data_IF_904424372452
#
_entry.id   IF_904424372452
#
_cell.length_a   1.000
_cell.length_b   1.000
_cell.length_c   1.000
_cell.angle_alpha   90.00
_cell.angle_beta   90.00
_cell.angle_gamma   90.00
#
_symmetry.space_group_name_H-M   'P 1'
#
loop_
_entity.id
_entity.type
_entity.pdbx_description
1 polymer ?
#
# COMPACT_ATOMS: atom_id res chain seq x y z
N UNK A 1 10.47 -5.94 -0.93
CA UNK A 1 9.37 -4.70 -0.80
C UNK A 1 8.74 -3.87 0.54
N UNK A 2 8.61 -4.65 1.83
CA UNK A 2 8.12 -4.25 3.04
C UNK A 2 8.56 -2.74 3.19
N UNK A 3 10.23 -2.93 3.22
CA UNK A 3 10.70 -1.36 3.85
C UNK A 3 10.85 -0.43 2.80
N UNK A 4 10.30 -0.91 1.43
CA UNK A 4 9.85 0.36 0.18
C UNK A 4 8.68 0.59 0.58
N UNK A 5 7.74 -0.01 0.82
CA UNK A 5 6.21 0.42 0.81
C UNK A 5 5.62 1.50 2.34
N UNK A 6 6.38 0.95 3.02
CA UNK A 6 6.58 1.54 4.32
C UNK A 6 7.13 2.97 4.47
N UNK A 7 8.00 3.65 3.42
CA UNK A 7 8.31 4.96 2.70
C UNK A 7 6.96 5.78 2.62
N UNK A 8 6.16 4.99 1.75
CA UNK A 8 5.18 5.86 1.06
C UNK A 8 3.51 5.75 1.64
N UNK A 9 3.39 4.03 2.37
CA UNK A 9 2.05 3.95 2.59
C UNK A 9 2.22 3.26 4.02
N UNK A 10 1.05 3.51 4.93
CA UNK A 10 0.72 2.69 6.29
C UNK A 10 0.79 0.97 5.77
N UNK A 11 1.66 0.28 6.69
CA UNK A 11 1.14 -1.07 6.66
C UNK A 11 0.14 -1.23 7.76
N UNK A 12 -0.71 -2.26 6.81
CA UNK A 12 -1.71 -2.47 7.40
C UNK A 12 -1.89 -3.95 7.61
N UNK A 13 -1.35 -4.98 6.44
CA UNK A 13 -1.55 -6.49 6.80
C UNK A 13 -0.48 -6.96 6.11
N UNK A 14 -0.29 -8.13 5.82
CA UNK A 14 1.25 -9.06 5.35
C UNK A 14 1.06 -8.57 3.81
N UNK A 15 2.37 -7.87 3.28
CA UNK A 15 1.90 -7.65 1.62
C UNK A 15 0.60 -6.50 1.59
N UNK A 16 0.26 -6.12 2.65
CA UNK A 16 -0.45 -4.89 2.27
C UNK A 16 -0.59 -3.49 2.94
N UNK A 17 -0.30 -2.38 1.67
CA UNK A 17 -0.62 -0.79 2.23
C UNK A 17 -1.33 -0.16 2.21
N UNK A 18 -1.59 0.84 3.03
CA UNK A 18 -2.66 1.87 2.55
C UNK A 18 -1.92 3.25 2.58
N UNK A 19 -3.02 4.38 1.78
CA UNK A 19 -2.58 5.40 2.44
C UNK A 19 -2.99 6.32 1.64
N UNK A 20 -2.69 7.38 1.90
CA UNK A 20 -2.41 8.79 0.98
C UNK A 20 -1.60 9.33 -0.01
N UNK A 21 -1.11 9.36 -1.25
CA UNK A 21 0.41 9.60 -2.17
C UNK A 21 -0.18 10.61 -3.32
N UNK A 22 0.38 10.98 -3.58
CA UNK A 22 0.63 12.35 -4.65
C UNK A 22 1.04 11.48 -5.86
N UNK A 23 0.76 11.49 -6.81
CA UNK A 23 1.22 11.27 -7.98
C UNK A 23 2.67 10.56 -8.33
N UNK A 24 3.50 12.33 -8.28
CA UNK A 24 4.68 12.45 -8.21
C UNK A 24 5.47 10.82 -7.42
N UNK A 25 5.06 10.77 -6.04
CA UNK A 25 5.34 9.97 -5.30
C UNK A 25 5.02 8.63 -5.54
N UNK A 26 3.63 8.06 -6.19
CA UNK A 26 3.57 7.17 -6.77
C UNK A 26 4.30 6.50 -7.99
N UNK A 27 4.50 7.56 -9.01
CA UNK A 27 5.53 6.99 -9.81
C UNK A 27 7.04 6.54 -9.57
N UNK A 28 7.69 7.80 -8.16
CA UNK A 28 8.54 6.97 -7.80
C UNK A 28 8.40 5.68 -7.12
N UNK A 29 7.72 5.29 -6.25
CA UNK A 29 7.49 3.93 -5.81
C UNK A 29 7.46 2.90 -6.84
N UNK A 30 6.33 3.03 -8.00
CA UNK A 30 6.75 2.33 -9.14
C UNK A 30 8.07 1.76 -9.84
N UNK A 31 9.09 2.93 -9.80
CA UNK A 31 10.13 3.14 -10.30
C UNK A 31 10.96 2.65 -9.36
N UNK A 32 11.02 2.54 -8.03
CA UNK A 32 11.72 2.14 -7.06
C UNK A 32 11.44 0.53 -7.06
N UNK A 33 10.08 -0.21 -6.85
CA UNK A 33 9.34 -1.50 -6.88
C UNK A 33 10.53 -2.17 -7.81
N UNK A 34 10.38 -1.56 -9.18
CA UNK A 34 10.21 -1.93 -10.37
C UNK A 34 12.40 -2.38 -10.45
N UNK A 35 12.96 -1.86 -9.37
CA UNK A 35 14.39 -2.20 -9.38
C UNK A 35 14.47 -3.10 -8.42
N UNK A 36 13.35 -3.96 -7.49
CA UNK A 36 13.78 -4.69 -6.70
C UNK A 36 12.97 -5.80 -7.24
N UNK A 37 12.12 -5.88 -7.77
CA UNK A 37 10.99 -7.07 -8.20
C UNK A 37 11.74 -7.83 -9.25
N UNK A 38 12.10 -9.21 -9.30
CA UNK A 38 12.34 -9.86 -10.53
C UNK A 38 10.82 -10.24 -11.66
N UNK A 39 10.70 -9.04 -12.88
CA UNK A 39 9.67 -9.21 -13.92
C UNK A 39 8.48 -9.94 -14.02
N UNK A 40 9.56 -11.35 -14.27
CA UNK A 40 8.88 -12.94 -13.96
C UNK A 40 8.26 -13.35 -13.36
N UNK A 41 8.56 -12.99 -11.99
CA UNK A 41 8.19 -13.93 -10.64
C UNK A 41 7.16 -12.90 -9.97
N UNK A 42 7.49 -11.68 -9.47
CA UNK A 42 6.96 -10.90 -8.94
C UNK A 42 6.18 -10.05 -9.27
N UNK A 43 4.90 -9.53 -8.41
CA UNK A 43 3.76 -8.37 -9.22
C UNK A 43 3.31 -7.61 -7.82
N UNK A 44 2.80 -6.53 -8.08
CA UNK A 44 2.64 -5.45 -7.03
C UNK A 44 0.70 -5.05 -7.89
N UNK A 45 -0.36 -4.88 -7.20
CA UNK A 45 -1.67 -5.07 -7.49
C UNK A 45 -1.36 -3.48 -7.22
N UNK A 46 -2.10 -2.25 -7.40
CA UNK A 46 -2.21 -0.71 -7.20
C UNK A 46 -3.99 -0.49 -7.07
N UNK A 47 -4.54 -0.23 -6.13
CA UNK A 47 -5.90 -0.10 -5.99
C UNK A 47 -5.69 1.52 -6.09
N UNK A 48 -6.66 1.98 -6.61
CA UNK A 48 -6.53 3.71 -6.70
C UNK A 48 -7.70 4.48 -6.67
N UNK A 49 -8.24 5.05 -5.68
CA UNK A 49 -9.17 5.82 -5.74
C UNK A 49 -9.18 7.63 -5.63
N UNK A 50 -9.86 8.24 -6.53
CA UNK A 50 -9.66 9.85 -6.08
C UNK A 50 -10.48 9.41 -4.92
N UNK A 51 -11.54 9.39 -4.34
CA UNK A 51 -12.47 9.21 -3.13
C UNK A 51 -12.06 9.04 -2.02
N UNK A 52 -11.40 9.32 -0.37
CA UNK A 52 -11.46 8.84 0.81
C UNK A 52 -12.41 8.07 1.02
N UNK A 53 -13.82 7.74 0.45
CA UNK A 53 -14.66 7.27 0.86
C UNK A 53 -15.25 5.90 0.09
N UNK A 54 -14.42 5.33 -0.52
CA UNK A 54 -14.57 3.87 -1.06
C UNK A 54 -13.56 2.52 -1.03
N UNK A 55 -13.54 2.32 0.02
CA UNK A 55 -13.54 1.04 0.09
C UNK A 55 -14.03 0.36 1.59
N UNK A 56 -15.20 -0.40 1.72
CA UNK A 56 -15.65 -1.16 2.77
C UNK A 56 -14.57 -1.67 2.65
N UNK A 57 -13.71 -1.91 4.08
CA UNK A 57 -13.02 -2.99 4.63
C UNK A 57 -13.50 -3.97 5.77
N UNK A 58 -13.89 -4.81 5.77
CA UNK A 58 -13.73 -5.90 6.76
C UNK A 58 -13.01 -6.82 7.05
N UNK A 59 -12.46 -6.86 8.37
CA UNK A 59 -11.41 -7.58 8.48
C UNK A 59 -11.80 -9.04 8.96
N UNK A 60 -12.07 -10.17 8.72
CA UNK A 60 -12.04 -11.10 9.27
C UNK A 60 -11.09 -11.55 10.16
N UNK A 61 -10.79 -11.97 11.44
CA UNK A 61 -10.05 -12.73 12.15
C UNK A 61 -9.10 -11.62 12.71
N UNK A 62 -7.89 -11.68 13.36
CA UNK A 62 -7.01 -11.00 13.59
C UNK A 62 -6.25 -9.65 13.23
N UNK A 63 -6.80 -8.69 13.44
CA UNK A 63 -6.24 -7.37 13.05
C UNK A 63 -4.79 -7.12 13.65
N UNK A 64 -4.06 -6.80 12.33
CA UNK A 64 -2.69 -6.75 12.61
C UNK A 64 -2.09 -5.28 12.84
N UNK A 65 -2.87 -4.31 12.52
CA UNK A 65 -2.55 -2.86 13.05
C UNK A 65 -3.98 -2.11 12.81
N UNK A 66 -4.44 -1.77 14.21
CA UNK A 66 -5.98 -0.95 14.32
C UNK A 66 -5.32 0.46 13.95
N UNK A 67 -6.15 0.40 12.59
CA UNK A 67 -6.32 2.05 12.01
C UNK A 67 -6.68 3.13 12.39
N UNK A 68 -7.39 2.72 13.78
CA UNK A 68 -8.41 3.58 14.56
C UNK A 68 -8.02 5.12 15.03
N UNK A 69 -6.58 4.94 15.03
CA UNK A 69 -5.63 6.12 15.08
C UNK A 69 -4.84 7.51 14.26
N UNK A 70 -6.34 8.07 13.59
CA UNK A 70 -5.75 8.82 12.72
C UNK A 70 -6.91 10.10 13.69
N UNK A 71 -5.78 10.86 14.78
CA UNK A 71 -6.35 12.39 15.23
C UNK A 71 -6.30 13.44 13.99
#
# INVERSE_FOLDING_TARGET
>A
MLKLCRKYLNWIQNSVFEGEITPARLEKLKMEAKKIMKSAEDSIILFLSRNEKWLEKEIIGVEKMPIDNIL
#
